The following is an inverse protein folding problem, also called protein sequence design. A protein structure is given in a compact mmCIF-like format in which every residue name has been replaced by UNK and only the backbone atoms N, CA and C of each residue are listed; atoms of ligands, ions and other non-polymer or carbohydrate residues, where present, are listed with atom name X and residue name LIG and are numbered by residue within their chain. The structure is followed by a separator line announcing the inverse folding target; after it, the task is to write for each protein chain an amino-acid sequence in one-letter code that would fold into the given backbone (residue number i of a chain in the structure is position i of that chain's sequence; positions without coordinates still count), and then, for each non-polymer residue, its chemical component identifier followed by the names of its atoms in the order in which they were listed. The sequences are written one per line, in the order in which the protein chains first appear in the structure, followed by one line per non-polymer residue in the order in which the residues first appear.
data_IF_528884931253
#
_entry.id   IF_528884931253
#
_cell.length_a   1.000
_cell.length_b   1.000
_cell.length_c   1.000
_cell.angle_alpha   90.00
_cell.angle_beta   90.00
_cell.angle_gamma   90.00
#
_symmetry.space_group_name_H-M   'P 1'
#
loop_
_entity.id
_entity.type
_entity.pdbx_description
1 polymer ?
#
# COMPACT_ATOMS: atom_id res chain seq x y z
N UNK A 1 -9.49 -0.89 12.60
CA UNK A 1 -10.71 -1.59 12.88
C UNK A 1 -10.24 -2.89 13.38
N UNK A 2 -9.96 -3.50 14.23
CA UNK A 2 -9.26 -5.17 14.55
C UNK A 2 -10.70 -5.56 14.46
N UNK A 3 -9.51 -7.18 14.25
CA UNK A 3 -11.19 -7.98 13.31
C UNK A 3 -12.90 -7.48 13.15
N UNK A 4 -12.78 -7.11 12.19
CA UNK A 4 -14.02 -6.24 11.93
C UNK A 4 -14.98 -7.52 11.15
N UNK A 5 -15.76 -7.93 11.50
CA UNK A 5 -16.95 -8.51 11.05
C UNK A 5 -17.60 -8.15 9.61
N UNK A 6 -17.58 -8.73 8.67
CA UNK A 6 -18.14 -8.80 7.45
C UNK A 6 -18.78 -9.76 7.06
N UNK A 7 -20.44 -9.87 7.37
CA UNK A 7 -20.95 -10.82 6.79
C UNK A 7 -21.66 -10.65 5.07
N UNK A 8 -21.06 -11.39 4.18
CA UNK A 8 -20.93 -11.68 2.71
C UNK A 8 -22.69 -12.25 2.71
N UNK A 9 -23.23 -12.67 1.81
CA UNK A 9 -23.75 -13.72 1.16
C UNK A 9 -24.23 -15.14 1.53
N UNK A 10 -23.14 -15.82 1.79
CA UNK A 10 -22.88 -16.88 2.16
C UNK A 10 -22.44 -16.95 3.42
N UNK A 11 -21.22 -16.22 3.46
CA UNK A 11 -20.35 -15.90 4.90
C UNK A 11 -20.13 -14.97 5.55
N UNK A 12 -19.58 -15.56 6.57
CA UNK A 12 -18.98 -14.44 7.59
C UNK A 12 -17.72 -14.54 7.65
N UNK A 13 -16.80 -13.31 7.37
CA UNK A 13 -15.86 -13.13 7.81
C UNK A 13 -15.04 -12.11 8.47
N UNK A 14 -13.92 -12.13 9.00
CA UNK A 14 -13.27 -11.49 9.93
C UNK A 14 -11.76 -11.38 9.55
N UNK A 15 -11.55 -10.39 8.96
CA UNK A 15 -10.12 -9.41 8.36
C UNK A 15 -9.48 -8.81 9.74
N UNK A 16 -8.01 -9.18 9.52
CA UNK A 16 -7.61 -8.81 11.17
C UNK A 16 -7.52 -7.31 11.02
N UNK A 17 -7.02 -6.59 10.12
CA UNK A 17 -7.57 -4.59 10.05
C UNK A 17 -7.94 -4.55 9.15
N UNK A 18 -9.11 -3.66 9.26
CA UNK A 18 -9.86 -2.87 8.52
C UNK A 18 -9.63 -1.60 8.77
N UNK A 19 -8.64 -0.45 7.55
CA UNK A 19 -8.71 0.81 8.03
C UNK A 19 -9.41 1.86 7.34
N UNK A 20 -9.98 2.61 8.17
CA UNK A 20 -11.58 3.73 7.53
C UNK A 20 -11.07 4.80 7.35
N UNK A 21 -11.42 5.71 6.49
CA UNK A 21 -11.47 7.34 6.84
C UNK A 21 -13.48 7.48 6.44
N UNK A 22 -13.67 7.90 6.97
CA UNK A 22 -14.92 8.33 7.07
C UNK A 22 -15.74 7.99 6.67
N UNK A 23 -16.04 6.45 7.47
CA UNK A 23 -16.52 5.27 7.11
C UNK A 23 -16.12 4.48 6.51
N UNK A 24 -15.54 4.97 5.03
CA UNK A 24 -14.86 4.29 3.90
C UNK A 24 -14.48 2.97 4.21
N UNK A 25 -14.02 1.81 3.88
CA UNK A 25 -12.89 0.72 4.58
C UNK A 25 -12.13 1.14 3.05
N UNK A 26 -10.68 1.55 3.48
CA UNK A 26 -9.72 1.90 2.53
C UNK A 26 -8.66 0.81 2.43
N UNK A 27 -8.47 -0.13 3.40
CA UNK A 27 -7.49 -0.81 3.34
C UNK A 27 -7.22 -1.87 4.53
N UNK A 28 -7.08 -2.88 3.64
CA UNK A 28 -7.41 -4.24 4.52
C UNK A 28 -6.16 -5.18 4.99
N UNK A 29 -5.58 -5.13 5.95
CA UNK A 29 -4.25 -6.24 6.24
C UNK A 29 -4.87 -7.30 6.90
N UNK A 30 -4.09 -8.12 6.31
CA UNK A 30 -3.88 -9.95 6.73
C UNK A 30 -2.77 -10.24 7.59
N UNK A 31 -2.48 -10.93 8.61
CA UNK A 31 -0.96 -11.50 9.27
C UNK A 31 -1.30 -12.57 9.07
N UNK A 32 -0.12 -13.28 9.14
CA UNK A 32 0.16 -14.71 9.45
C UNK A 32 1.15 -14.44 10.51
N UNK A 33 0.90 -15.54 11.32
CA UNK A 33 1.67 -15.92 12.51
C UNK A 33 3.02 -16.54 12.28
N UNK A 34 4.02 -15.78 12.36
CA UNK A 34 6.01 -16.50 11.90
C UNK A 34 6.22 -17.46 12.60
N UNK A 35 5.38 -17.71 13.89
CA UNK A 35 5.53 -18.96 14.50
C UNK A 35 4.85 -20.13 13.88
N UNK A 36 4.03 -19.95 13.40
CA UNK A 36 3.76 -21.14 12.21
C UNK A 36 4.42 -21.74 10.94
N UNK A 37 5.50 -23.01 11.19
CA UNK A 37 5.74 -23.21 10.06
C UNK A 37 5.71 -23.41 8.91
N UNK A 38 3.96 -23.22 8.64
CA UNK A 38 3.72 -23.86 7.54
C UNK A 38 2.97 -22.37 6.75
N UNK A 39 2.83 -21.17 7.55
CA UNK A 39 2.24 -19.49 7.15
C UNK A 39 3.65 -18.95 6.54
N UNK A 40 3.74 -18.89 5.43
CA UNK A 40 4.55 -18.12 5.26
C UNK A 40 3.36 -16.61 4.45
N UNK A 41 3.77 -15.31 4.06
CA UNK A 41 3.43 -14.09 3.90
C UNK A 41 2.47 -14.42 2.88
N UNK A 42 2.41 -15.06 1.79
CA UNK A 42 1.67 -15.24 0.92
C UNK A 42 0.39 -16.07 1.31
N UNK A 43 0.42 -17.14 1.94
CA UNK A 43 -0.79 -17.63 2.91
C UNK A 43 -1.94 -16.41 3.24
N UNK A 44 -1.45 -15.06 3.96
CA UNK A 44 -2.59 -13.74 3.71
C UNK A 44 -2.56 -13.47 2.21
N UNK A 45 -2.10 -13.58 1.85
CA UNK A 45 -2.34 -12.92 0.27
C UNK A 45 -3.69 -13.90 -0.39
N UNK A 46 -3.49 -15.72 -0.21
CA UNK A 46 -4.53 -16.12 -0.45
C UNK A 46 -5.85 -16.00 0.29
N UNK A 47 -5.71 -15.87 1.93
CA UNK A 47 -6.85 -15.18 2.43
C UNK A 47 -7.61 -14.03 2.15
N UNK A 48 -6.56 -13.16 1.39
CA UNK A 48 -7.31 -11.63 1.23
C UNK A 48 -8.12 -12.28 -0.31
N UNK A 49 -7.88 -13.29 -1.26
CA UNK A 49 -8.38 -13.89 -2.54
C UNK A 49 -9.47 -14.27 -2.42
N UNK A 50 -9.71 -14.93 -1.11
CA UNK A 50 -10.62 -15.45 -0.57
C UNK A 50 -11.89 -14.44 0.27
N UNK A 51 -11.44 -13.62 0.19
CA UNK A 51 -12.11 -12.03 1.19
C UNK A 51 -12.91 -11.79 -0.31
N UNK A 52 -12.08 -11.66 -1.03
CA UNK A 52 -12.70 -10.86 -2.34
C UNK A 52 -13.98 -11.33 -3.01
N UNK A 53 -14.12 -12.93 -2.98
CA UNK A 53 -14.80 -13.81 -3.26
C UNK A 53 -15.99 -14.09 -2.52
N UNK A 54 -15.50 -13.76 -0.99
CA UNK A 54 -17.05 -13.99 0.26
C UNK A 54 -17.60 -12.61 0.91
N UNK A 55 -16.88 -11.36 0.52
CA UNK A 55 -17.09 -10.24 1.14
C UNK A 55 -16.88 -9.21 0.18
N UNK A 56 -17.28 -9.20 -1.50
CA UNK A 56 -16.61 -8.33 -2.18
C UNK A 56 -17.43 -6.94 -2.03
N UNK A 57 -18.30 -6.73 -1.06
CA UNK A 57 -18.84 -4.92 -1.07
C UNK A 57 -17.68 -4.93 -0.05
N UNK A 58 -16.69 -5.40 0.98
CA UNK A 58 -15.81 -4.60 1.36
C UNK A 58 -14.46 -4.06 0.90
N UNK A 59 -14.65 -4.43 -0.18
CA UNK A 59 -13.42 -3.85 -1.53
C UNK A 59 -14.03 -2.47 -2.34
N UNK A 60 -15.36 -2.47 -2.41
CA UNK A 60 -16.01 -1.36 -3.24
C UNK A 60 -14.91 -0.14 -2.90
N UNK A 61 -14.56 0.16 -2.13
CA UNK A 61 -13.59 1.57 -1.65
C UNK A 61 -12.24 1.46 -1.20
N UNK A 62 -11.76 0.11 -2.07
CA UNK A 62 -10.16 -0.47 -1.16
C UNK A 62 -9.40 0.65 -2.32
N UNK A 63 -8.36 1.02 -1.38
CA UNK A 63 -7.33 1.86 -2.25
C UNK A 63 -6.01 0.48 -1.89
N UNK A 64 -5.90 0.06 -0.82
CA UNK A 64 -4.24 -0.90 -1.20
C UNK A 64 -5.07 -2.65 -0.12
N UNK A 65 -4.36 -3.28 -0.35
CA UNK A 65 -3.98 -4.28 0.30
C UNK A 65 -2.55 -4.92 1.01
N UNK A 66 -2.58 -5.77 2.41
CA UNK A 66 -1.36 -5.51 3.04
C UNK A 66 -1.43 -6.74 3.32
N UNK A 67 -0.46 -7.25 3.21
CA UNK A 67 0.01 -8.76 3.88
C UNK A 67 1.55 -8.33 4.53
N UNK A 68 1.17 -9.36 5.76
CA UNK A 68 2.10 -9.18 6.58
C UNK A 68 2.51 -10.56 7.88
N UNK A 69 3.58 -11.28 8.13
CA UNK A 69 3.84 -11.81 9.27
C UNK A 69 4.40 -11.20 10.22
N UNK A 70 4.58 -10.10 10.33
CA UNK A 70 5.02 -9.49 11.46
C UNK A 70 6.34 -8.86 11.60
N UNK A 71 6.99 -9.22 10.76
CA UNK A 71 8.39 -9.36 10.63
C UNK A 71 8.64 -8.46 8.58
N UNK A 72 7.80 -9.12 7.93
CA UNK A 72 7.70 -8.88 6.82
C UNK A 72 6.51 -8.24 6.04
N UNK A 73 6.12 -7.18 5.49
CA UNK A 73 5.16 -6.55 5.30
C UNK A 73 5.28 -5.94 3.75
N UNK A 74 4.09 -6.50 3.06
CA UNK A 74 3.83 -6.09 1.53
C UNK A 74 2.26 -5.53 0.98
N UNK A 75 2.76 -3.95 0.42
CA UNK A 75 1.46 -3.78 -0.30
C UNK A 75 1.68 -3.92 -1.48
N UNK A 76 0.13 -4.14 -1.82
CA UNK A 76 -0.36 -4.38 -3.51
C UNK A 76 -2.46 -3.73 -3.52
N UNK A 77 -2.67 -3.33 -4.80
CA UNK A 77 -3.68 -3.35 -5.38
C UNK A 77 -4.55 -4.40 -5.35
N UNK A 78 -5.91 -3.77 -5.14
CA UNK A 78 -6.60 -5.16 -5.10
C UNK A 78 -6.92 -6.32 -6.71
N UNK A 79 -6.33 -5.53 -7.79
CA UNK A 79 -6.50 -6.32 -8.41
C UNK A 79 -4.49 -6.71 -8.25
N UNK A 80 -4.05 -6.84 -7.78
CA UNK A 80 -2.32 -7.14 -8.18
C UNK A 80 -2.56 -8.62 -7.54
N UNK A 81 -0.99 -9.50 -8.53
CA UNK A 81 -0.97 -10.72 -8.19
C UNK A 81 0.54 -10.39 -7.62
N UNK A 82 0.79 -12.01 -6.66
CA UNK A 82 1.67 -11.60 -5.63
C UNK A 82 3.25 -10.83 -6.68
N UNK A 83 3.17 -11.02 -7.59
CA UNK A 83 4.47 -10.13 -7.90
C UNK A 83 4.52 -8.62 -7.61
N UNK A 84 3.66 -8.30 -7.51
CA UNK A 84 3.28 -6.70 -7.46
C UNK A 84 2.89 -6.50 -6.25
N UNK A 85 2.47 -7.52 -4.90
CA UNK A 85 3.21 -6.65 -3.76
C UNK A 85 4.29 -6.82 -2.77
N UNK A 86 4.58 -5.70 -3.26
CA UNK A 86 6.00 -4.77 -3.10
C UNK A 86 6.49 -4.28 -1.48
N UNK A 87 7.22 -4.14 -0.88
CA UNK A 87 7.47 -3.80 0.47
C UNK A 87 7.74 -1.85 0.28
N UNK A 88 7.50 -1.53 1.44
CA UNK A 88 7.34 -0.34 1.47
C UNK A 88 8.58 0.67 2.44
N UNK A 89 9.40 0.93 1.87
CA UNK A 89 10.89 0.94 2.47
C UNK A 89 11.15 2.02 3.09
N UNK A 90 10.39 3.23 3.08
CA UNK A 90 11.08 4.26 3.24
C UNK A 90 9.66 5.00 4.08
N UNK A 91 10.34 6.17 5.12
CA UNK A 91 9.01 6.61 5.89
C UNK A 91 9.47 8.27 4.86
N UNK A 92 10.36 8.71 4.83
CA UNK A 92 10.67 10.61 4.55
C UNK A 92 10.99 9.99 2.46
N UNK A 93 11.52 8.67 2.54
CA UNK A 93 11.79 8.71 1.08
C UNK A 93 13.61 8.67 0.85
N UNK A 94 14.53 9.28 1.96
CA UNK A 94 15.77 9.27 2.12
C UNK A 94 16.25 7.97 2.87
N UNK A 95 15.57 7.45 3.76
CA UNK A 95 16.11 6.51 4.74
C UNK A 95 15.71 4.94 4.17
N UNK A 96 16.09 4.44 3.32
CA UNK A 96 15.70 3.05 3.37
C UNK A 96 16.00 2.12 4.53
N UNK A 97 14.61 1.27 4.79
CA UNK A 97 14.44 0.25 5.73
C UNK A 97 15.12 1.20 7.41
N UNK A 98 14.69 2.26 7.73
CA UNK A 98 15.28 3.21 9.08
C UNK A 98 15.15 2.23 9.97
N UNK A 99 14.27 1.45 10.38
CA UNK A 99 14.13 0.26 11.44
C UNK A 99 14.77 -0.82 11.14
N UNK A 100 15.70 -0.82 10.20
CA UNK A 100 16.42 -2.10 10.16
C UNK A 100 15.83 -3.37 9.03
N UNK A 101 16.26 -4.22 8.52
CA UNK A 101 15.75 -5.26 7.86
C UNK A 101 14.35 -5.87 7.76
N UNK A 102 14.02 -6.32 9.28
CA UNK A 102 12.68 -6.66 10.05
C UNK A 102 11.70 -6.36 10.52
N UNK A 103 11.51 -4.65 9.99
CA UNK A 103 10.54 -4.08 10.50
C UNK A 103 9.54 -3.46 9.23
N UNK A 104 9.35 -4.45 8.12
CA UNK A 104 8.65 -3.58 7.35
C UNK A 104 7.34 -3.00 7.35
N UNK A 105 6.77 -3.72 8.48
CA UNK A 105 5.01 -3.81 8.86
C UNK A 105 5.43 -2.20 9.62
N UNK A 106 6.38 -1.65 10.27
CA UNK A 106 6.54 -0.38 11.07
C UNK A 106 6.73 0.59 10.00
N UNK A 107 7.69 0.15 9.39
CA UNK A 107 8.10 1.60 8.20
C UNK A 107 6.53 1.61 7.26
N UNK A 108 6.27 0.39 6.80
CA UNK A 108 4.72 0.59 5.90
C UNK A 108 3.46 1.56 6.60
N UNK A 109 3.69 1.41 8.03
CA UNK A 109 2.89 1.82 8.59
C UNK A 109 3.15 3.90 9.08
N UNK A 110 4.46 3.65 9.27
CA UNK A 110 4.87 5.12 9.48
C UNK A 110 4.89 5.75 8.05
N UNK A 111 5.02 5.24 7.14
CA UNK A 111 5.21 5.73 5.85
C UNK A 111 4.06 5.72 4.82
N UNK A 112 3.56 4.53 4.79
CA UNK A 112 2.39 4.79 3.84
C UNK A 112 1.08 5.66 4.68
N UNK A 113 0.59 4.90 5.97
CA UNK A 113 -0.49 5.19 6.78
C UNK A 113 0.10 6.94 7.38
N UNK A 114 0.90 7.22 7.26
CA UNK A 114 1.41 8.62 7.73
C UNK A 114 -0.21 9.58 6.68
N UNK A 115 -0.86 10.57 7.53
CA UNK A 115 -1.73 10.88 7.19
C UNK A 115 -1.89 11.95 5.51
N UNK A 116 -1.17 12.48 5.65
CA UNK A 116 -0.93 13.24 4.18
C UNK A 116 -0.03 12.25 3.16
N UNK A 117 0.52 11.66 3.81
CA UNK A 117 1.24 10.34 2.62
C UNK A 117 -0.41 9.78 2.26
N UNK A 118 -1.06 9.30 2.92
CA UNK A 118 -1.63 8.06 2.82
C UNK A 118 -3.29 9.03 1.58
N UNK A 119 -3.97 10.33 2.22
CA UNK A 119 -4.54 11.19 1.18
C UNK A 119 -3.65 11.27 -0.07
N UNK A 120 -2.42 12.17 0.08
CA UNK A 120 -2.17 12.20 -1.32
C UNK A 120 -2.12 11.19 -2.40
N UNK A 121 -1.56 9.69 -1.79
CA UNK A 121 -1.57 8.11 -2.23
C UNK A 121 -2.67 8.29 -2.51
N UNK A 122 -3.97 8.28 -2.32
CA UNK A 122 -5.28 8.00 -2.36
C UNK A 122 -5.82 9.08 -4.31
N UNK A 123 -5.53 10.40 -3.90
CA UNK A 123 -5.71 11.30 -4.59
C UNK A 123 -4.82 11.15 -5.64
N UNK A 124 -3.52 11.09 -5.72
CA UNK A 124 -2.74 11.00 -7.24
C UNK A 124 -1.89 9.47 -7.48
N UNK A 125 -2.27 8.60 -6.83
CA UNK A 125 -1.02 7.91 -6.52
C UNK A 125 -1.92 6.43 -7.17
N UNK A 126 -3.16 6.21 -7.06
CA UNK A 126 -4.23 5.32 -7.76
C UNK A 126 -4.29 5.80 -9.11
N UNK A 127 -4.56 4.57 -10.22
CA UNK A 127 -4.94 4.45 -11.23
C UNK A 127 -5.62 3.07 -11.72
N UNK A 128 -6.62 3.43 -12.58
CA UNK A 128 -7.13 2.32 -13.16
C UNK A 128 -6.90 1.98 -14.75
N UNK A 129 -6.63 1.19 -15.50
CA UNK A 129 -6.20 0.93 -16.67
C UNK A 129 -7.40 -0.29 -17.41
N UNK A 130 -8.18 -0.03 -18.25
CA UNK A 130 -8.93 -0.30 -18.81
C UNK A 130 -9.02 -1.13 -20.25
N UNK A 131 -8.18 -2.22 -20.38
CA UNK A 131 -8.02 -2.92 -21.10
C UNK A 131 -8.80 -4.12 -21.57
N UNK A 132 -9.11 -5.48 -21.48
CA UNK A 132 -9.90 -6.64 -21.56
C UNK A 132 -11.16 -6.69 -20.11
N UNK A 133 -9.87 -6.36 -18.70
CA UNK A 133 -10.81 -6.33 -17.15
C UNK A 133 -10.13 -4.63 -16.76
N UNK A 134 -10.58 -4.55 -15.86
CA UNK A 134 -10.17 -3.28 -15.23
C UNK A 134 -9.22 -3.68 -14.27
N UNK A 135 -7.96 -2.93 -14.34
CA UNK A 135 -6.69 -3.71 -13.43
C UNK A 135 -6.53 -1.74 -12.46
N UNK A 136 -6.28 -2.33 -11.44
CA UNK A 136 -6.02 -1.24 -10.64
C UNK A 136 -5.07 -1.07 -10.38
N UNK A 137 -3.55 0.06 -10.39
CA UNK A 137 -2.09 -0.02 -10.09
C UNK A 137 -2.30 1.13 -8.91
N UNK A 138 -2.05 0.62 -8.25
CA UNK A 138 -0.65 1.65 -7.05
C UNK A 138 0.52 2.07 -7.38
N UNK A 139 1.06 3.10 -6.96
CA UNK A 139 2.57 3.51 -6.79
C UNK A 139 3.20 2.63 -5.99
N UNK A 140 4.55 2.39 -6.59
CA UNK A 140 5.64 1.89 -5.20
C UNK A 140 6.07 2.71 -4.63
N UNK A 141 7.13 2.97 -3.32
CA UNK A 141 7.32 4.04 -2.56
C UNK A 141 7.90 4.66 -3.23
N UNK A 142 9.21 4.30 -4.25
CA UNK A 142 10.23 4.88 -4.86
C UNK A 142 9.66 5.52 -5.65
N UNK A 143 8.30 5.36 -6.64
CA UNK A 143 7.56 5.91 -7.85
C UNK A 143 6.84 7.36 -6.44
N UNK A 144 6.42 6.74 -5.44
CA UNK A 144 5.75 8.20 -4.70
C UNK A 144 6.63 9.27 -4.06
N UNK A 145 8.17 8.83 -3.57
CA UNK A 145 9.05 9.75 -3.45
C UNK A 145 9.20 10.27 -4.56
N UNK A 146 9.93 9.90 -5.64
CA UNK A 146 10.30 10.28 -6.69
C UNK A 146 9.46 11.29 -7.50
N UNK A 147 8.34 11.13 -7.23
CA UNK A 147 7.73 12.16 -8.00
C UNK A 147 6.74 13.51 -7.07
N UNK A 148 6.97 13.00 -5.94
CA UNK A 148 6.97 14.30 -4.86
C UNK A 148 7.93 14.83 -5.10
N UNK A 149 9.48 14.39 -4.82
CA UNK A 149 10.74 15.60 -4.83
C UNK A 149 11.00 16.01 -6.21
N UNK A 150 10.57 15.53 -7.38
CA UNK A 150 10.61 16.03 -8.48
C UNK A 150 9.26 17.21 -8.77
N UNK A 151 8.24 17.23 -8.22
CA UNK A 151 7.24 18.21 -8.22
C UNK A 151 8.15 19.34 -7.03
N UNK A 152 8.41 19.13 -5.88
CA UNK A 152 9.28 19.80 -4.94
C UNK A 152 10.79 20.63 -5.29
N UNK A 153 11.27 19.75 -6.49
CA UNK A 153 11.77 20.64 -7.36
C UNK A 153 12.06 21.67 -8.08
N UNK A 154 10.72 21.40 -8.87
CA UNK A 154 10.23 22.11 -10.12
C UNK A 154 9.76 23.70 -9.52
N UNK A 155 9.05 23.23 -8.35
CA UNK A 155 7.96 24.56 -7.21
C UNK A 155 9.26 25.39 -7.35
N UNK A 156 10.66 25.09 -6.90
CA UNK A 156 11.21 26.05 -6.30
C UNK A 156 12.08 26.23 -7.29
N UNK A 157 12.45 25.47 -7.60
CA UNK A 157 13.69 26.32 -8.99
C UNK A 157 13.01 27.19 -10.21
N UNK A 158 11.50 27.24 -10.56
CA UNK A 158 10.43 28.37 -10.74
C UNK A 158 10.29 29.69 -10.22
N UNK A 159 10.39 29.28 -9.17
CA UNK A 159 9.97 30.95 -8.70
C UNK A 159 10.97 31.59 -8.96
N UNK A 160 10.64 33.08 -8.81
CA UNK A 160 11.91 34.16 -9.42
C UNK A 160 13.13 33.63 -8.78
N UNK A 161 13.09 34.22 -7.68
CA UNK A 161 14.64 33.56 -6.90
C UNK A 161 15.26 31.92 -7.50
N UNK A 162 14.77 31.42 -7.88
CA UNK A 162 14.47 29.74 -7.87
C UNK A 162 15.65 29.89 -8.92
N UNK A 163 16.73 28.58 -9.23
CA UNK A 163 18.08 28.25 -9.47
C UNK A 163 17.88 27.79 -11.33
N UNK A 164 16.78 27.56 -11.54
CA UNK A 164 15.92 27.64 -13.17
C UNK A 164 16.73 26.14 -14.01
N UNK A 165 17.36 25.22 -12.76
CA UNK A 165 18.12 23.97 -12.71
C UNK A 165 16.42 22.87 -12.49
N UNK A 166 16.71 22.08 -13.71
CA UNK A 166 15.57 20.91 -13.79
C UNK A 166 16.72 19.75 -12.66
N UNK A 167 16.01 18.54 -12.67
CA UNK A 167 16.96 17.36 -12.43
C UNK A 167 16.72 15.88 -12.77
N UNK A 168 17.97 15.47 -12.88
CA UNK A 168 17.55 13.91 -12.98
C UNK A 168 17.25 12.76 -12.11
N UNK A 169 15.91 12.34 -12.13
CA UNK A 169 15.75 10.82 -11.22
C UNK A 169 16.45 9.74 -11.87
N UNK A 170 17.19 8.99 -11.36
CA UNK A 170 17.80 7.73 -11.54
C UNK A 170 17.37 6.90 -10.59
N UNK A 171 16.58 5.47 -10.78
CA UNK A 171 16.49 4.42 -10.06
C UNK A 171 16.79 3.37 -10.88
N UNK A 172 17.40 2.14 -9.67
CA UNK A 172 17.75 1.26 -10.12
C UNK A 172 16.20 0.32 -10.41
N UNK A 173 16.38 -1.02 -11.18
CA UNK A 173 15.28 -1.46 -11.19
C UNK A 173 15.42 -3.07 -10.27
#
# INVERSE_FOLDING_TARGET
VNQFEVKGDKRLRRPDVVVFINGLPLSVIEFKNPADVKADIWSAFNQLQTYKEDIPNLFNTNVNLIISDGVEARVGSLTADQERFMKWRTIDGDNVDPFGEHRDLETLIKGLFNKETFLQFIKHFCIFEEDKTIIKKIAEYHQYHAVKKALEKIVSSSKPDGDKKGGVIWHTQ
#
